data_IF_983270517638
#
_entry.id   IF_983270517638
#
_cell.length_a   1.000
_cell.length_b   1.000
_cell.length_c   1.000
_cell.angle_alpha   90.00
_cell.angle_beta   90.00
_cell.angle_gamma   90.00
#
_symmetry.space_group_name_H-M   'P 1'
#
loop_
_entity.id
_entity.type
_entity.pdbx_description
1 polymer ?
#
# COMPACT_ATOMS: atom_id res chain seq x y z
N UNK A 1 -13.31 -22.59 11.05
CA UNK A 1 -12.21 -21.31 10.50
C UNK A 1 -13.03 -19.75 10.20
N UNK A 2 -14.22 -19.33 9.98
CA UNK A 2 -14.55 -18.65 9.73
C UNK A 2 -14.96 -17.25 11.48
N UNK A 3 -14.91 -18.52 12.27
CA UNK A 3 -15.58 -17.42 13.63
C UNK A 3 -13.97 -17.28 14.00
N UNK A 4 -13.28 -17.84 13.80
CA UNK A 4 -11.43 -17.79 14.27
C UNK A 4 -11.10 -16.85 13.51
N UNK A 5 -11.52 -16.57 12.70
CA UNK A 5 -10.55 -14.95 11.81
C UNK A 5 -11.58 -14.23 11.91
N UNK A 6 -13.24 -13.96 12.28
CA UNK A 6 -13.75 -12.70 12.87
C UNK A 6 -13.55 -12.71 14.48
N UNK A 7 -12.68 -13.39 15.38
CA UNK A 7 -12.22 -13.01 16.78
C UNK A 7 -11.00 -12.76 16.35
N UNK A 8 -9.86 -12.87 15.41
CA UNK A 8 -8.44 -12.31 15.57
C UNK A 8 -8.79 -10.89 14.62
N UNK A 9 -9.79 -10.59 13.77
CA UNK A 9 -10.54 -9.86 12.93
C UNK A 9 -10.90 -8.48 14.28
N UNK A 10 -11.60 -9.12 14.94
CA UNK A 10 -12.81 -8.33 16.03
C UNK A 10 -11.01 -7.73 17.25
N UNK A 11 -10.09 -9.07 17.59
CA UNK A 11 -9.06 -8.84 18.47
C UNK A 11 -8.16 -7.37 18.24
N UNK A 12 -7.98 -7.79 16.62
CA UNK A 12 -6.92 -7.07 16.05
C UNK A 12 -7.52 -5.18 16.34
N UNK A 13 -8.57 -5.42 15.93
CA UNK A 13 -9.60 -3.62 15.80
C UNK A 13 -9.45 -3.29 17.52
N UNK A 14 -9.87 -3.98 18.65
CA UNK A 14 -9.52 -3.78 20.08
C UNK A 14 -7.85 -3.37 20.65
N UNK A 15 -6.70 -3.60 19.44
CA UNK A 15 -5.24 -4.17 19.74
C UNK A 15 -5.18 -2.33 19.71
N UNK A 16 -3.68 -2.47 20.36
CA UNK A 16 -3.17 -1.07 20.02
C UNK A 16 -2.42 -1.18 18.59
N UNK A 17 -2.20 -1.99 18.15
CA UNK A 17 -2.11 -1.76 16.63
C UNK A 17 -3.32 -1.51 15.72
N UNK A 18 -4.17 -1.65 16.07
CA UNK A 18 -5.17 -1.01 14.87
C UNK A 18 -5.85 0.53 15.70
N UNK A 19 -5.44 1.24 17.05
CA UNK A 19 -5.09 2.40 17.15
C UNK A 19 -3.88 3.32 16.38
N UNK A 20 -2.55 2.45 16.08
CA UNK A 20 -1.05 2.84 15.76
C UNK A 20 -1.47 3.06 14.60
N UNK A 21 -2.57 2.19 13.69
CA UNK A 21 -2.37 1.83 12.74
C UNK A 21 -3.42 3.29 11.73
N UNK A 22 -4.53 3.27 12.57
CA UNK A 22 -5.33 4.58 12.63
C UNK A 22 -4.71 6.22 12.50
N UNK A 23 -3.98 6.17 13.67
CA UNK A 23 -3.50 7.58 14.11
C UNK A 23 -2.23 7.49 13.10
N UNK A 24 -1.65 6.84 12.49
CA UNK A 24 -0.23 7.07 11.45
C UNK A 24 -0.73 7.41 10.37
N UNK A 25 -1.87 5.84 9.49
CA UNK A 25 -2.49 6.48 8.42
C UNK A 25 -3.42 7.01 8.37
N UNK A 26 -4.22 7.47 9.35
CA UNK A 26 -5.42 8.77 9.10
C UNK A 26 -4.99 9.89 9.78
N UNK A 27 -3.29 10.13 9.55
CA UNK A 27 -3.07 11.62 9.49
C UNK A 27 -3.09 12.42 8.48
N UNK A 28 -3.71 13.70 8.82
CA UNK A 28 -4.17 14.48 7.64
C UNK A 28 -2.89 15.67 8.11
N UNK A 29 -2.56 16.11 6.95
CA UNK A 29 -1.78 17.24 7.07
C UNK A 29 -2.90 18.56 7.20
N UNK A 30 -2.76 19.73 7.91
CA UNK A 30 -3.23 20.95 7.43
C UNK A 30 -2.79 21.46 6.54
N UNK A 31 -4.21 22.06 6.41
CA UNK A 31 -3.90 23.13 5.07
C UNK A 31 -2.63 24.27 5.29
N UNK A 32 -2.09 24.35 4.47
CA UNK A 32 -1.91 24.13 2.80
C UNK A 32 -1.56 22.82 2.20
N UNK A 33 -1.38 22.16 3.60
CA UNK A 33 -0.18 21.14 2.78
C UNK A 33 -1.30 19.48 2.36
N UNK A 34 -2.06 19.37 2.51
CA UNK A 34 -3.48 18.68 2.22
C UNK A 34 -3.36 17.49 1.22
N UNK A 35 -2.18 18.46 0.34
CA UNK A 35 -2.15 17.19 -1.08
C UNK A 35 -0.65 16.12 -0.73
N UNK A 36 -0.23 16.78 0.42
CA UNK A 36 1.56 15.73 1.00
C UNK A 36 0.59 14.52 1.88
N UNK A 37 -0.35 14.66 2.43
CA UNK A 37 -1.27 13.24 3.02
C UNK A 37 -1.22 12.38 2.48
N UNK A 38 -1.33 12.26 0.55
CA UNK A 38 -1.50 11.07 -0.21
C UNK A 38 0.61 10.81 -0.15
N UNK A 39 0.91 11.51 -0.46
CA UNK A 39 2.75 11.23 -0.62
C UNK A 39 3.21 10.93 0.47
N UNK A 40 2.88 10.95 1.69
CA UNK A 40 3.36 10.56 3.21
C UNK A 40 2.88 8.92 3.06
N UNK A 41 1.61 9.17 3.30
CA UNK A 41 0.39 7.52 3.00
C UNK A 41 1.31 6.60 2.08
N UNK A 42 1.83 6.81 1.03
CA UNK A 42 3.02 6.37 -0.09
C UNK A 42 4.19 6.08 0.23
N UNK A 43 4.58 6.75 1.09
CA UNK A 43 5.70 7.11 2.21
C UNK A 43 5.82 6.07 3.35
N UNK A 44 4.87 5.41 3.38
CA UNK A 44 4.50 4.98 5.29
C UNK A 44 4.01 3.42 3.93
N UNK A 45 3.39 3.48 2.96
CA UNK A 45 3.22 1.96 2.31
C UNK A 45 4.50 1.24 1.96
N UNK A 46 5.85 2.35 1.31
CA UNK A 46 7.03 1.31 1.29
C UNK A 46 7.73 1.05 2.11
N UNK A 47 7.65 2.07 3.06
CA UNK A 47 8.80 1.73 4.61
C UNK A 47 7.91 0.32 5.05
N UNK A 48 6.48 -0.02 5.30
CA UNK A 48 5.89 -0.91 6.16
C UNK A 48 6.22 -2.22 4.79
N UNK A 49 6.09 -2.61 3.61
CA UNK A 49 6.66 -3.52 2.58
C UNK A 49 8.22 -3.00 2.90
N UNK A 50 9.21 -2.51 2.99
CA UNK A 50 10.39 -2.75 2.96
C UNK A 50 10.74 -3.32 4.10
N UNK A 51 10.57 -3.22 5.26
CA UNK A 51 10.29 -3.99 6.79
C UNK A 51 9.82 -5.46 6.94
N UNK A 52 8.75 -5.27 5.65
CA UNK A 52 7.78 -6.82 5.59
C UNK A 52 8.78 -7.50 4.68
N UNK A 53 9.17 -7.06 3.68
CA UNK A 53 9.79 -7.52 2.36
C UNK A 53 8.50 -8.39 1.38
N UNK A 54 7.20 -8.14 1.74
CA UNK A 54 6.03 -8.27 1.34
C UNK A 54 5.02 -8.08 0.91
N UNK A 55 4.75 -7.44 -0.33
CA UNK A 55 3.46 -6.83 -0.40
C UNK A 55 2.60 -7.10 -0.21
N UNK A 56 2.02 -8.71 -0.84
CA UNK A 56 1.70 -9.36 -0.30
C UNK A 56 0.96 -9.60 0.94
N UNK A 57 1.80 -9.34 1.47
CA UNK A 57 1.51 -9.50 3.30
C UNK A 57 0.90 -8.31 3.81
N UNK A 58 1.01 -7.44 3.13
CA UNK A 58 1.14 -5.65 3.43
C UNK A 58 -0.39 -5.50 2.89
N UNK A 59 -0.88 -6.20 1.57
CA UNK A 59 -2.03 -6.07 1.12
C UNK A 59 -3.36 -6.50 1.83
N UNK A 60 -2.73 -7.92 1.90
CA UNK A 60 -3.61 -8.64 3.12
C UNK A 60 -3.97 -8.18 4.48
N UNK A 61 -2.65 -7.57 4.77
CA UNK A 61 -3.12 -6.97 6.55
C UNK A 61 -3.85 -5.32 6.55
N UNK A 62 -4.16 -4.88 5.45
CA UNK A 62 -4.87 -3.80 4.84
C UNK A 62 -6.40 -4.06 4.38
N UNK A 63 -6.49 -5.08 3.37
CA UNK A 63 -7.72 -5.72 3.06
C UNK A 63 -8.50 -5.25 4.31
N UNK A 64 -8.28 -6.39 5.55
CA UNK A 64 -9.44 -6.07 6.49
C UNK A 64 -9.91 -4.76 7.21
N UNK A 65 -8.96 -4.43 7.48
CA UNK A 65 -8.85 -2.80 8.25
C UNK A 65 -9.58 -1.59 7.05
N UNK A 66 -9.34 -2.10 5.83
CA UNK A 66 -10.93 -1.16 4.73
C UNK A 66 -11.64 -1.66 4.89
N UNK A 67 -12.20 -3.32 4.93
CA UNK A 67 -13.37 -3.30 5.01
C UNK A 67 -14.33 -2.85 6.46
N UNK A 68 -13.58 -3.13 7.32
CA UNK A 68 -14.06 -2.57 8.66
C UNK A 68 -14.16 -0.98 9.08
N UNK A 69 -13.65 -0.06 7.56
CA UNK A 69 -13.50 1.38 7.67
C UNK A 69 -12.87 1.66 8.64
N UNK A 70 -11.48 1.42 8.86
CA UNK A 70 -10.83 1.89 10.00
C UNK A 70 -9.47 2.85 8.84
N UNK A 71 -9.46 1.96 7.33
CA UNK A 71 -8.82 2.68 6.42
C UNK A 71 -9.64 2.96 5.31
N UNK A 72 -9.32 4.48 5.12
CA UNK A 72 -10.34 4.46 3.63
C UNK A 72 -9.90 4.14 2.37
N UNK A 73 -10.58 3.74 1.28
CA UNK A 73 -10.19 3.53 -0.09
C UNK A 73 -9.19 4.61 -0.63
N UNK A 74 -9.57 5.70 -0.54
CA UNK A 74 -8.78 7.08 -0.32
C UNK A 74 -7.51 6.80 0.13
N UNK A 75 -7.20 6.36 0.98
CA UNK A 75 -5.97 6.20 1.72
C UNK A 75 -5.43 4.78 1.23
N UNK A 76 -6.14 3.88 1.48
CA UNK A 76 -5.55 2.50 0.69
C UNK A 76 -4.79 2.26 -0.87
N UNK A 77 -5.18 3.41 -1.77
CA UNK A 77 -4.70 3.65 -3.18
C UNK A 77 -3.32 3.88 -3.28
N UNK A 78 -3.05 5.42 -2.32
CA UNK A 78 -1.06 5.51 -2.09
C UNK A 78 -0.62 4.40 -1.21
N UNK A 79 -1.14 3.82 -0.37
CA UNK A 79 -0.59 3.00 0.22
C UNK A 79 -0.11 1.96 -0.08
N UNK A 80 -1.29 1.31 -1.46
CA UNK A 80 -0.73 0.20 -1.88
C UNK A 80 0.57 0.39 -3.33
N UNK A 81 0.58 1.85 -3.85
CA UNK A 81 1.30 2.62 -4.98
C UNK A 81 2.99 2.41 -4.01
N UNK A 82 2.46 3.01 -2.58
CA UNK A 82 3.60 2.96 -1.71
C UNK A 82 4.61 1.76 -1.43
N UNK A 83 3.90 0.56 -1.05
CA UNK A 83 3.75 -0.68 -1.21
C UNK A 83 5.14 -1.44 -2.09
N UNK A 84 4.28 -0.71 -3.84
CA UNK A 84 5.14 -1.59 -4.82
C UNK A 84 6.36 -1.12 -5.03
N UNK A 85 6.56 0.55 -5.01
CA UNK A 85 7.98 0.65 -4.40
C UNK A 85 8.79 0.62 -3.37
N UNK A 86 8.02 -0.03 -2.41
CA UNK A 86 9.00 -0.88 -1.51
C UNK A 86 9.25 -1.69 -1.70
N UNK A 87 8.34 -3.15 -2.80
CA UNK A 87 9.30 -3.71 -3.14
C UNK A 87 10.18 -3.43 -4.21
N UNK A 88 10.63 -2.82 -4.86
CA UNK A 88 11.61 -2.75 -5.81
C UNK A 88 13.06 -2.06 -5.01
N UNK A 89 12.51 -1.54 -3.73
CA UNK A 89 13.81 -1.30 -2.91
C UNK A 89 14.54 -3.02 -2.25
N UNK A 90 13.44 -3.42 -1.90
CA UNK A 90 14.09 -4.88 -2.15
C UNK A 90 14.49 -5.76 -2.93
N UNK A 91 14.62 -5.65 -3.89
CA UNK A 91 14.80 -6.36 -5.65
C UNK A 91 16.09 -5.52 -5.78
N UNK A 92 16.35 -3.90 -5.16
CA UNK A 92 17.85 -3.24 -5.22
C UNK A 92 18.98 -3.89 -4.12
N UNK A 93 18.03 -4.10 -2.75
CA UNK A 93 19.15 -4.71 -1.82
C UNK A 93 19.40 -6.25 -2.37
N UNK A 94 18.59 -6.63 -3.01
CA UNK A 94 18.78 -8.19 -3.22
C UNK A 94 19.96 -8.64 -4.94
N UNK A 95 19.74 -7.31 -5.49
CA UNK A 95 20.66 -7.07 -6.52
C UNK A 95 22.26 -7.06 -5.77
N UNK A 96 22.26 -5.97 -5.16
CA UNK A 96 23.30 -5.64 -4.17
C UNK A 96 24.19 -6.74 -3.41
N UNK A 97 23.36 -7.81 -2.97
CA UNK A 97 23.54 -8.89 -2.49
C UNK A 97 24.17 -10.03 -3.15
N UNK A 98 24.15 -10.15 -4.67
CA UNK A 98 24.34 -10.96 -5.61
C UNK A 98 25.63 -11.17 -5.92
N UNK A 99 26.40 -12.58 -6.19
CA UNK A 99 27.47 -12.46 -6.92
C UNK A 99 27.62 -11.94 -7.86
N UNK A 100 28.75 -11.03 -7.93
CA UNK A 100 29.40 -10.20 -9.18
C UNK A 100 29.55 -10.53 -10.64
N UNK A 101 29.47 -11.70 -11.16
CA UNK A 101 29.11 -12.12 -12.24
C UNK A 101 27.84 -11.89 -12.66
N UNK A 102 27.17 -11.68 -11.39
CA UNK A 102 25.47 -11.39 -11.73
C UNK A 102 25.11 -9.87 -11.78
N UNK A 103 25.71 -9.36 -10.62
CA UNK A 103 25.64 -7.83 -10.67
C UNK A 103 24.60 -7.29 -11.24
N UNK A 104 25.75 -6.62 -12.35
CA UNK A 104 25.46 -6.04 -13.01
C UNK A 104 23.77 -6.44 -13.52
N UNK A 105 23.33 -7.53 -14.08
CA UNK A 105 22.18 -7.72 -14.37
C UNK A 105 20.90 -7.53 -13.54
N UNK A 106 21.48 -8.10 -12.89
CA UNK A 106 20.33 -7.77 -11.31
C UNK A 106 20.30 -6.46 -11.42
N UNK A 107 20.75 -5.81 -10.87
CA UNK A 107 20.97 -4.48 -10.84
C UNK A 107 20.24 -3.45 -11.71
N UNK A 108 20.81 -3.75 -12.99
CA UNK A 108 19.64 -3.25 -13.94
C UNK A 108 18.41 -3.73 -14.05
N UNK A 109 17.74 -4.96 -13.37
CA UNK A 109 16.59 -5.58 -13.70
C UNK A 109 15.94 -4.62 -12.63
N UNK A 110 16.42 -4.97 -11.02
CA UNK A 110 15.70 -4.00 -10.46
C UNK A 110 15.80 -2.16 -9.97
N UNK A 111 16.34 -1.80 -10.96
CA UNK A 111 16.51 -0.28 -11.43
C UNK A 111 15.14 0.12 -12.81
N UNK A 112 15.21 -0.89 -13.52
CA UNK A 112 14.11 -0.97 -14.36
C UNK A 112 12.60 -1.12 -14.22
N UNK A 113 12.68 -2.28 -12.92
CA UNK A 113 11.33 -2.17 -12.01
C UNK A 113 11.18 -0.85 -10.73
N UNK A 114 12.02 -0.06 -10.52
CA UNK A 114 11.99 0.71 -9.91
C UNK A 114 11.73 2.00 -10.55
N UNK A 115 11.92 2.38 -11.87
CA UNK A 115 12.00 3.50 -12.84
C UNK A 115 10.52 2.95 -13.31
N UNK A 116 9.99 2.05 -13.81
CA UNK A 116 8.60 1.55 -13.95
C UNK A 116 7.59 1.62 -12.84
N UNK A 117 7.65 1.71 -11.75
CA UNK A 117 6.80 1.68 -10.67
C UNK A 117 6.73 3.42 -10.17
N UNK A 118 7.70 4.04 -10.75
CA UNK A 118 7.75 5.58 -9.85
C UNK A 118 7.25 6.01 -11.37
N UNK A 119 7.20 6.06 -13.13
CA UNK A 119 6.94 6.55 -13.98
C UNK A 119 5.19 6.37 -14.11
N UNK A 120 5.04 5.05 -13.16
CA UNK A 120 3.87 4.11 -13.57
C UNK A 120 3.13 5.27 -12.69
N UNK A 121 3.44 6.13 -11.32
CA UNK A 121 3.08 6.41 -10.35
C UNK A 121 2.62 7.88 -10.65
N UNK A 122 3.66 8.42 -11.56
CA UNK A 122 3.92 9.74 -11.75
C UNK A 122 2.73 10.01 -13.13
N UNK A 123 2.78 9.02 -13.94
CA UNK A 123 1.33 8.94 -14.82
C UNK A 123 0.03 8.57 -14.28
N UNK A 124 -0.03 8.30 -13.00
CA UNK A 124 -1.33 7.70 -13.03
C UNK A 124 -2.03 8.62 -11.97
N UNK A 125 -1.08 9.10 -10.63
CA UNK A 125 -1.55 9.28 -9.35
C UNK A 125 -1.54 10.60 -9.24
N UNK A 126 -0.84 11.84 -10.22
CA UNK A 126 -0.87 12.89 -9.82
C UNK A 126 -2.43 13.83 -9.80
N UNK A 127 -2.94 12.80 -11.71
CA UNK A 127 -3.77 13.00 -12.46
C UNK A 127 -5.19 12.83 -11.41
N UNK A 128 -6.21 13.46 -11.29
CA UNK A 128 -7.09 13.12 -9.99
C UNK A 128 -8.29 12.24 -10.75
N UNK A 129 -8.39 12.74 -12.31
CA UNK A 129 -9.43 11.73 -13.39
C UNK A 129 -8.73 10.48 -13.28
N UNK A 130 -7.55 10.14 -13.01
CA UNK A 130 -6.79 8.76 -13.64
C UNK A 130 -6.78 7.96 -12.36
N UNK A 131 -7.59 8.63 -11.89
CA UNK A 131 -7.63 7.52 -9.93
C UNK A 131 -8.44 6.64 -10.42
N UNK A 132 -8.76 5.79 -11.80
CA UNK A 132 -9.55 5.04 -11.83
C UNK A 132 -9.90 3.75 -10.59
N UNK A 133 -8.94 3.05 -9.96
CA UNK A 133 -8.91 1.80 -9.15
C UNK A 133 -9.80 2.57 -8.33
N UNK A 134 -9.80 3.63 -7.36
CA UNK A 134 -10.85 3.93 -6.40
C UNK A 134 -11.82 4.07 -7.05
N UNK A 135 -12.56 4.42 -8.38
CA UNK A 135 -14.31 4.64 -9.01
C UNK A 135 -14.58 2.97 -9.01
N UNK A 136 -13.48 2.03 -9.63
CA UNK A 136 -13.82 0.66 -9.65
C UNK A 136 -13.96 0.03 -8.19
N UNK A 137 -13.13 0.01 -7.45
CA UNK A 137 -13.30 -0.52 -6.04
C UNK A 137 -14.99 -0.21 -4.98
N UNK A 138 -15.02 1.17 -5.12
CA UNK A 138 -15.97 1.52 -5.17
C UNK A 138 -17.54 1.14 -5.44
N UNK A 139 -17.28 1.12 -6.98
CA UNK A 139 -18.57 0.67 -7.78
C UNK A 139 -18.26 -0.80 -7.76
N UNK A 140 -17.97 -1.76 -7.38
CA UNK A 140 -18.07 -2.97 -6.99
C UNK A 140 -18.39 -3.25 -5.82
N UNK A 141 -17.90 -2.56 -4.72
CA UNK A 141 -18.36 -2.47 -3.12
C UNK A 141 -19.80 -2.20 -3.19
N UNK A 142 -20.48 -1.24 -3.92
CA UNK A 142 -21.82 -0.95 -4.32
C UNK A 142 -22.57 -2.13 -5.09
N UNK A 143 -21.84 -2.82 -5.84
CA UNK A 143 -22.94 -4.03 -6.50
C UNK A 143 -22.91 -5.22 -5.44
N UNK A 144 -21.62 -5.20 -4.45
CA UNK A 144 -21.70 -6.50 -4.01
C UNK A 144 -22.66 -6.13 -2.93
N UNK A 145 -22.73 -4.97 -2.19
CA UNK A 145 -23.78 -4.61 -1.26
C UNK A 145 -25.39 -4.66 -1.72
N UNK A 146 -25.25 -4.43 -2.82
CA UNK A 146 -26.60 -4.52 -3.40
C UNK A 146 -26.96 -5.86 -3.57
N UNK A 147 -26.25 -7.20 -3.62
CA UNK A 147 -26.61 -8.51 -4.21
C UNK A 147 -26.43 -9.40 -2.38
N UNK A 148 -26.29 -8.41 -1.77
CA UNK A 148 -25.34 -8.97 -0.02
C UNK A 148 -27.08 -9.44 0.74
#
# INVERSE_FOLDING_TARGET
CLILLVKMLNSLLKGQVAKVIQKVINTDFPAPFTWATGYFAMVVGAGMTFVVQSSSVFTSAITPLIGLGVISIERAYPLTLGSNIGTTTTAILAALASPREKLSSAFQIALCHFFFNISGILLWYPVPCMRLPIRMAKALGKRTAKYR
#
